data_IF_591460774336
#
_entry.id   IF_591460774336
#
_cell.length_a   1.000
_cell.length_b   1.000
_cell.length_c   1.000
_cell.angle_alpha   90.00
_cell.angle_beta   90.00
_cell.angle_gamma   90.00
#
_symmetry.space_group_name_H-M   'P 1'
#
loop_
_entity.id
_entity.type
_entity.pdbx_description
1 polymer ?
#
# COMPACT_ATOMS: atom_id res chain seq x y z
N UNK A 1 -20.39 -9.47 -55.90
CA UNK A 1 -20.91 -9.41 -54.84
C UNK A 1 -20.25 -9.98 -54.14
N UNK A 2 -19.66 -8.64 -53.17
CA UNK A 2 -18.15 -9.53 -52.39
C UNK A 2 -18.93 -9.33 -51.09
N UNK A 3 -19.00 -10.47 -50.24
CA UNK A 3 -19.14 -11.05 -49.18
C UNK A 3 -17.94 -9.98 -47.83
N UNK A 4 -18.31 -8.97 -47.23
CA UNK A 4 -17.83 -8.41 -46.45
C UNK A 4 -17.73 -9.63 -45.22
N UNK A 5 -16.66 -10.29 -45.01
CA UNK A 5 -16.39 -10.60 -43.71
C UNK A 5 -16.01 -9.75 -42.67
N UNK A 6 -17.31 -9.54 -41.81
CA UNK A 6 -17.23 -8.85 -40.28
C UNK A 6 -16.18 -9.59 -39.27
N UNK A 7 -15.22 -9.34 -39.67
CA UNK A 7 -13.86 -9.32 -37.88
C UNK A 7 -15.02 -9.56 -36.89
N UNK A 8 -15.43 -10.26 -35.97
CA UNK A 8 -15.10 -10.02 -34.81
C UNK A 8 -14.58 -9.49 -33.64
N UNK A 9 -13.87 -8.12 -33.55
CA UNK A 9 -13.39 -7.88 -33.11
C UNK A 9 -13.65 -8.62 -31.38
N UNK A 10 -12.58 -9.42 -30.82
CA UNK A 10 -12.75 -10.24 -29.78
C UNK A 10 -12.64 -8.99 -28.36
N UNK A 11 -13.72 -9.05 -27.30
CA UNK A 11 -13.64 -8.18 -26.25
C UNK A 11 -11.51 -7.86 -26.01
N UNK A 12 -11.39 -6.74 -25.38
CA UNK A 12 -9.96 -6.75 -24.89
C UNK A 12 -9.94 -7.57 -24.03
N UNK A 13 -9.38 -8.41 -23.57
CA UNK A 13 -8.57 -9.51 -23.33
C UNK A 13 -8.47 -8.75 -21.50
N UNK A 14 -8.47 -9.19 -20.13
CA UNK A 14 -8.23 -8.72 -19.49
C UNK A 14 -6.42 -9.19 -18.79
N UNK A 15 -5.66 -8.56 -18.54
CA UNK A 15 -4.57 -8.59 -18.51
C UNK A 15 -4.19 -8.86 -16.92
N UNK A 16 -3.34 -9.20 -16.95
CA UNK A 16 -3.06 -10.21 -15.73
C UNK A 16 -2.73 -9.05 -14.18
N UNK A 17 -2.68 -7.52 -14.65
CA UNK A 17 -3.37 -6.75 -13.28
C UNK A 17 -4.67 -6.33 -13.46
N UNK A 18 -5.44 -6.14 -14.29
CA UNK A 18 -6.78 -6.18 -14.93
C UNK A 18 -7.84 -6.79 -13.91
N UNK A 19 -7.27 -8.59 -13.89
CA UNK A 19 -7.80 -9.41 -13.14
C UNK A 19 -7.62 -9.12 -11.00
N UNK A 20 -6.00 -8.64 -11.57
CA UNK A 20 -6.00 -8.50 -9.97
C UNK A 20 -6.45 -7.52 -9.46
N UNK A 21 -7.06 -6.09 -10.09
CA UNK A 21 -7.38 -4.96 -9.40
C UNK A 21 -8.92 -5.41 -9.35
N UNK A 22 -9.33 -6.34 -10.04
CA UNK A 22 -11.01 -6.79 -9.49
C UNK A 22 -11.07 -8.10 -8.09
N UNK A 23 -9.74 -8.94 -8.59
CA UNK A 23 -10.02 -9.73 -7.62
C UNK A 23 -9.28 -8.88 -6.00
N UNK A 24 -8.68 -7.75 -6.02
CA UNK A 24 -8.23 -6.93 -4.81
C UNK A 24 -9.65 -5.85 -4.58
N UNK A 25 -10.40 -5.71 -5.34
CA UNK A 25 -11.58 -5.19 -5.31
C UNK A 25 -12.74 -5.71 -4.23
N UNK A 26 -12.86 -7.38 -4.94
CA UNK A 26 -13.85 -8.49 -4.52
C UNK A 26 -13.14 -9.07 -2.80
N UNK A 27 -12.46 -8.73 -2.75
CA UNK A 27 -11.36 -8.99 -1.64
C UNK A 27 -11.54 -7.75 -0.63
N UNK A 28 -11.69 -6.73 -0.62
CA UNK A 28 -12.31 -5.63 -0.13
C UNK A 28 -13.49 -5.69 0.22
N UNK A 29 -14.51 -5.80 -0.67
CA UNK A 29 -15.60 -6.03 -0.43
C UNK A 29 -16.51 -6.96 0.59
N UNK A 30 -15.68 -8.22 0.20
CA UNK A 30 -17.08 -9.69 0.57
C UNK A 30 -16.05 -10.14 1.79
N UNK A 31 -14.57 -9.57 1.73
CA UNK A 31 -13.51 -10.38 2.65
C UNK A 31 -13.03 -11.64 1.48
N UNK A 32 -11.88 -12.09 1.83
CA UNK A 32 -10.91 -12.89 1.10
C UNK A 32 -11.36 -14.31 1.48
N UNK A 33 -12.12 -14.57 2.28
CA UNK A 33 -12.65 -15.99 2.40
C UNK A 33 -13.52 -16.71 1.77
N UNK A 34 -14.34 -15.28 1.90
CA UNK A 34 -15.92 -15.83 0.91
C UNK A 34 -15.63 -15.00 -0.56
N UNK A 35 -14.60 -14.80 -1.46
CA UNK A 35 -14.71 -14.35 -2.19
C UNK A 35 -14.06 -15.72 -3.27
N UNK A 36 -14.78 -16.09 -4.28
CA UNK A 36 -14.13 -17.53 -4.84
C UNK A 36 -13.87 -17.21 -6.18
N UNK A 37 -13.60 -18.16 -7.24
CA UNK A 37 -12.64 -17.64 -8.29
C UNK A 37 -14.00 -17.73 -9.19
N UNK A 38 -15.14 -18.38 -8.62
CA UNK A 38 -16.17 -18.69 -9.75
C UNK A 38 -16.91 -17.09 -9.56
N UNK A 39 -16.75 -16.29 -8.36
CA UNK A 39 -17.39 -14.87 -8.52
C UNK A 39 -16.40 -14.08 -9.01
N UNK A 40 -15.25 -14.05 -8.97
CA UNK A 40 -14.19 -13.45 -10.00
C UNK A 40 -14.33 -13.63 -11.54
N UNK A 41 -14.38 -14.80 -11.81
CA UNK A 41 -14.94 -15.11 -13.50
C UNK A 41 -15.82 -14.27 -13.93
N UNK A 42 -17.32 -14.59 -13.27
CA UNK A 42 -18.21 -13.66 -13.32
C UNK A 42 -18.24 -12.35 -13.54
N UNK A 43 -17.97 -12.03 -12.46
CA UNK A 43 -17.70 -10.26 -12.65
C UNK A 43 -16.54 -10.01 -13.48
N UNK A 44 -15.77 -10.57 -14.37
CA UNK A 44 -15.08 -10.51 -14.76
C UNK A 44 -15.20 -10.89 -16.59
N UNK A 45 -16.40 -11.43 -16.31
CA UNK A 45 -17.07 -11.98 -17.86
C UNK A 45 -16.25 -13.12 -18.68
N UNK A 46 -15.17 -13.82 -17.67
CA UNK A 46 -13.90 -14.68 -18.15
C UNK A 46 -15.06 -16.18 -17.48
N UNK A 47 -13.78 -17.38 -17.98
CA UNK A 47 -14.01 -18.35 -17.87
C UNK A 47 -12.88 -18.40 -16.36
N UNK A 48 -13.47 -19.46 -15.39
CA UNK A 48 -12.38 -20.04 -14.26
C UNK A 48 -11.23 -20.22 -14.88
N UNK A 49 -11.01 -20.89 -16.42
CA UNK A 49 -9.48 -21.56 -16.63
C UNK A 49 -8.94 -20.45 -17.16
N UNK A 50 -9.50 -19.75 -17.57
CA UNK A 50 -8.91 -18.06 -18.14
C UNK A 50 -8.00 -17.19 -17.08
N UNK A 51 -8.87 -17.26 -15.79
CA UNK A 51 -8.23 -16.83 -14.57
C UNK A 51 -7.21 -17.57 -14.39
N UNK A 52 -7.17 -18.90 -13.95
CA UNK A 52 -6.18 -20.15 -14.15
C UNK A 52 -4.68 -19.83 -14.75
N UNK A 53 -4.71 -19.85 -16.15
CA UNK A 53 -4.38 -19.19 -16.79
C UNK A 53 -3.50 -17.93 -16.43
N UNK A 54 -3.42 -17.12 -15.82
CA UNK A 54 -2.82 -15.58 -15.38
C UNK A 54 -2.57 -16.22 -13.75
N UNK A 55 -3.60 -16.59 -12.88
CA UNK A 55 -3.06 -17.07 -11.47
C UNK A 55 -3.02 -18.15 -11.25
N UNK A 56 -2.28 -18.97 -10.58
CA UNK A 56 -2.24 -20.76 -9.94
C UNK A 56 -3.44 -20.35 -8.91
N UNK A 57 -3.62 -19.35 -8.07
CA UNK A 57 -4.58 -19.89 -6.57
C UNK A 57 -4.86 -18.21 -6.85
N UNK A 58 -6.18 -18.42 -5.72
CA UNK A 58 -6.57 -17.01 -4.68
C UNK A 58 -5.65 -16.37 -4.09
N UNK A 59 -4.30 -17.48 -3.87
CA UNK A 59 -3.79 -17.02 -2.45
C UNK A 59 -2.61 -16.64 -3.22
N UNK A 60 -2.15 -16.98 -4.54
CA UNK A 60 -0.99 -15.93 -5.09
C UNK A 60 -2.27 -14.43 -5.74
N UNK A 61 -2.98 -14.55 -5.75
CA UNK A 61 -4.12 -12.94 -6.17
C UNK A 61 -3.79 -12.45 -4.84
N UNK A 62 -3.99 -12.66 -3.87
CA UNK A 62 -3.73 -12.61 -2.61
C UNK A 62 -1.85 -11.96 -2.03
N UNK A 63 -0.80 -12.94 -2.30
CA UNK A 63 0.16 -12.68 -2.44
C UNK A 63 0.58 -11.30 -3.13
N UNK A 64 0.39 -11.62 -4.58
CA UNK A 64 1.00 -10.02 -5.41
C UNK A 64 0.20 -9.07 -4.90
N UNK A 65 -1.01 -8.90 -4.52
CA UNK A 65 -1.36 -7.79 -4.07
C UNK A 65 -0.88 -6.97 -2.64
N UNK A 66 -0.46 -7.97 -1.76
CA UNK A 66 -0.14 -7.87 -0.75
C UNK A 66 1.39 -7.25 -0.96
N UNK A 67 2.18 -8.50 -1.58
CA UNK A 67 3.56 -7.93 -1.81
C UNK A 67 3.64 -6.55 -2.55
N UNK A 68 2.76 -6.23 -4.12
CA UNK A 68 3.08 -4.69 -4.14
C UNK A 68 2.76 -3.43 -2.87
N UNK A 69 1.89 -3.82 -2.43
CA UNK A 69 1.47 -2.51 -1.06
C UNK A 69 2.96 -2.60 -0.55
N UNK A 70 3.65 -3.66 0.41
CA UNK A 70 4.50 -3.78 1.27
C UNK A 70 6.06 -3.44 0.36
N UNK A 71 5.73 -3.36 -0.90
CA UNK A 71 7.27 -3.87 -1.61
C UNK A 71 7.08 -1.86 -2.15
N UNK A 72 6.30 -1.32 -2.10
CA UNK A 72 6.15 -0.03 -2.16
C UNK A 72 6.72 0.47 -1.12
N UNK A 73 6.55 0.58 -0.03
CA UNK A 73 6.95 0.89 1.56
C UNK A 73 8.25 0.68 1.82
N UNK A 74 8.30 -0.45 1.42
CA UNK A 74 9.99 -1.04 1.89
C UNK A 74 10.90 -0.33 0.73
N UNK A 75 10.39 0.11 -0.30
CA UNK A 75 11.05 1.06 -1.07
C UNK A 75 11.25 1.85 -1.34
N UNK A 76 10.36 2.29 -0.35
CA UNK A 76 10.43 4.38 0.45
C UNK A 76 11.62 4.29 1.30
N UNK A 77 12.07 3.21 1.91
CA UNK A 77 12.68 2.74 3.10
C UNK A 77 14.24 2.56 2.78
N UNK A 78 14.41 2.01 1.37
CA UNK A 78 15.42 1.84 0.83
C UNK A 78 15.78 2.64 0.09
N UNK A 79 15.16 3.76 -0.38
CA UNK A 79 15.74 4.81 -1.48
C UNK A 79 16.19 5.92 -0.65
N UNK A 80 17.45 6.43 -1.63
CA UNK A 80 17.73 7.52 -1.32
C UNK A 80 17.19 8.58 -0.84
N UNK A 81 17.92 9.52 -0.26
CA UNK A 81 17.30 11.17 -0.16
C UNK A 81 17.16 11.83 -1.20
N UNK A 82 16.64 12.20 -1.47
CA UNK A 82 16.49 13.41 -2.65
C UNK A 82 17.91 14.56 -2.55
N UNK A 83 18.69 14.43 -3.52
CA UNK A 83 20.08 15.16 -4.20
C UNK A 83 20.09 16.32 -3.35
N UNK A 84 20.43 16.62 -2.08
CA UNK A 84 21.19 17.73 -1.05
C UNK A 84 21.03 17.40 0.18
N UNK A 85 20.17 16.63 0.70
CA UNK A 85 19.98 16.24 1.67
C UNK A 85 21.20 15.10 2.63
N UNK A 86 21.54 15.22 3.88
CA UNK A 86 22.94 15.02 4.17
C UNK A 86 22.03 13.94 4.18
N UNK A 87 22.80 12.20 4.10
CA UNK A 87 22.17 10.99 4.49
C UNK A 87 22.17 10.97 6.19
N UNK A 88 23.50 11.64 6.86
CA UNK A 88 22.46 11.52 8.46
C UNK A 88 21.24 11.77 8.94
N UNK A 89 20.84 12.57 8.45
CA UNK A 89 19.77 13.15 9.43
C UNK A 89 18.44 12.75 9.38
N UNK A 90 18.45 12.06 10.59
CA UNK A 90 17.57 11.07 10.91
C UNK A 90 15.72 11.50 10.73
N UNK A 91 16.18 12.48 10.82
CA UNK A 91 14.56 13.34 10.71
C UNK A 91 14.15 13.68 9.14
N UNK A 92 14.95 14.12 8.27
CA UNK A 92 15.06 14.00 6.82
C UNK A 92 14.99 13.13 5.99
N UNK A 93 15.23 11.78 6.76
CA UNK A 93 14.90 10.37 6.48
C UNK A 93 13.40 9.63 6.59
N UNK A 94 13.15 10.23 7.86
CA UNK A 94 11.70 10.07 8.37
C UNK A 94 10.80 10.80 7.58
N UNK A 95 10.96 12.22 7.20
CA UNK A 95 10.08 12.77 6.25
C UNK A 95 10.01 12.22 5.03
N UNK A 96 11.11 12.02 4.55
CA UNK A 96 11.47 11.27 3.14
C UNK A 96 9.80 9.98 3.33
N UNK A 97 10.36 9.20 4.50
CA UNK A 97 9.36 8.09 4.41
C UNK A 97 7.95 8.21 4.38
N UNK A 98 7.56 9.48 5.65
CA UNK A 98 6.23 9.58 5.50
C UNK A 98 5.65 10.17 4.48
N UNK A 99 6.41 10.74 3.64
CA UNK A 99 5.77 11.39 2.66
C UNK A 99 5.62 9.74 0.99
N UNK A 100 6.58 9.61 1.24
CA UNK A 100 6.42 7.77 0.30
C UNK A 100 5.53 7.01 0.83
N UNK A 101 5.20 6.78 2.00
CA UNK A 101 4.07 6.24 2.62
C UNK A 101 2.47 6.42 2.51
N UNK A 102 2.14 7.83 2.20
CA UNK A 102 1.60 8.35 1.70
C UNK A 102 0.89 8.51 0.01
N UNK A 103 2.21 8.16 -0.59
CA UNK A 103 2.19 8.78 -1.84
C UNK A 103 1.37 6.71 -2.37
N UNK A 104 2.46 5.94 -1.80
CA UNK A 104 2.06 4.55 -1.70
C UNK A 104 0.94 4.13 -1.30
N UNK A 105 0.41 4.48 -0.53
CA UNK A 105 -1.17 4.83 0.24
C UNK A 105 -2.23 5.25 -0.71
N UNK A 106 -1.95 6.36 -1.58
CA UNK A 106 -2.71 6.78 -2.64
C UNK A 106 -2.81 6.08 -3.70
N UNK A 107 -1.70 5.79 -4.02
CA UNK A 107 -1.40 5.33 -5.72
C UNK A 107 -1.62 3.83 -5.52
N UNK A 108 -2.00 2.79 -4.75
CA UNK A 108 -2.55 1.77 -4.34
C UNK A 108 -3.20 1.52 -3.10
N UNK A 109 -4.28 2.65 -2.92
CA UNK A 109 -5.35 2.07 -2.38
C UNK A 109 -6.24 0.79 -2.18
N UNK A 110 -5.96 0.19 -2.91
CA UNK A 110 -7.11 -0.78 -2.71
C UNK A 110 -6.01 -1.90 -2.04
N UNK A 111 -5.00 -1.84 -2.30
CA UNK A 111 -4.09 -2.70 -2.04
C UNK A 111 -3.50 -2.77 -0.41
N UNK A 112 -3.64 -1.42 -0.06
CA UNK A 112 -2.95 -0.79 0.82
C UNK A 112 -4.12 -0.99 1.99
N UNK A 113 -5.36 -0.95 1.37
CA UNK A 113 -6.57 -0.94 2.36
C UNK A 113 -6.48 -2.74 2.44
N UNK A 114 -6.75 -3.48 1.73
CA UNK A 114 -6.49 -4.21 1.64
C UNK A 114 -5.47 -5.64 3.02
N UNK A 115 -4.22 -4.77 2.55
CA UNK A 115 -2.88 -5.19 3.59
C UNK A 115 -3.58 -4.87 5.16
N UNK A 116 -4.15 -3.63 5.39
CA UNK A 116 -4.51 -3.11 6.35
C UNK A 116 -5.54 -4.07 7.74
N UNK A 117 -6.52 -4.63 6.41
CA UNK A 117 -7.31 -5.70 6.80
C UNK A 117 -7.20 -7.22 7.34
N UNK A 118 -5.73 -7.44 6.65
CA UNK A 118 -5.34 -8.92 6.82
C UNK A 118 -5.02 -9.19 8.32
N UNK A 119 -5.59 -10.64 8.56
CA UNK A 119 -5.40 -11.30 10.36
C UNK A 119 -4.29 -12.36 10.60
N UNK A 120 -3.81 -12.55 9.81
CA UNK A 120 -2.88 -13.90 9.70
C UNK A 120 -3.77 -15.10 10.13
N UNK A 121 -4.79 -15.47 8.88
CA UNK A 121 -5.59 -16.48 8.83
C UNK A 121 -5.22 -17.29 7.75
N UNK A 122 -4.57 -16.92 6.86
CA UNK A 122 -3.23 -17.95 5.64
C UNK A 122 -2.09 -17.87 6.26
N UNK A 123 -1.30 -18.64 5.27
CA UNK A 123 0.59 -18.34 5.37
C UNK A 123 0.30 -16.77 4.64
N UNK A 124 0.12 -16.71 3.13
CA UNK A 124 0.36 -15.30 2.90
C UNK A 124 0.03 -14.10 3.63
N UNK A 125 -1.10 -14.34 4.30
CA UNK A 125 -1.53 -13.19 5.88
C UNK A 125 -0.07 -13.29 6.75
N UNK A 126 0.20 -14.37 6.70
CA UNK A 126 0.75 -14.40 8.05
C UNK A 126 2.71 -14.07 8.03
N UNK A 127 2.81 -14.40 6.28
CA UNK A 127 3.84 -13.33 5.64
C UNK A 127 4.07 -12.08 5.54
N UNK A 128 2.88 -11.60 5.11
CA UNK A 128 2.86 -10.22 5.09
C UNK A 128 2.47 -9.49 6.21
N UNK A 129 1.95 -9.97 7.57
CA UNK A 129 2.09 -9.46 8.65
C UNK A 129 3.89 -9.56 9.39
N UNK A 130 4.07 -10.52 9.05
CA UNK A 130 5.83 -10.39 9.00
C UNK A 130 6.50 -9.19 8.44
N UNK A 131 6.37 -9.04 7.67
CA UNK A 131 6.77 -7.83 6.78
C UNK A 131 6.77 -6.35 7.16
N UNK A 132 5.14 -6.17 7.84
CA UNK A 132 4.63 -5.39 7.56
C UNK A 132 5.45 -4.90 9.28
N UNK A 133 5.50 -5.86 10.40
CA UNK A 133 6.37 -5.98 11.57
C UNK A 133 7.73 -5.25 11.23
N UNK A 134 7.92 -5.81 10.55
CA UNK A 134 9.80 -5.84 9.77
C UNK A 134 9.60 -4.11 9.50
N UNK A 135 9.07 -3.60 8.49
CA UNK A 135 8.68 -2.38 8.29
C UNK A 135 8.26 -1.54 9.75
N UNK A 136 7.39 -1.47 10.54
CA UNK A 136 7.27 -1.15 11.67
C UNK A 136 8.63 -0.86 12.42
N UNK A 137 9.14 -1.84 13.02
CA UNK A 137 10.66 -2.12 13.33
C UNK A 137 11.63 -0.49 12.60
N UNK A 138 11.91 -0.72 11.67
CA UNK A 138 12.42 0.24 10.75
C UNK A 138 12.30 1.80 11.24
N UNK A 139 10.98 1.89 11.16
CA UNK A 139 10.36 3.13 11.48
C UNK A 139 10.60 3.84 12.92
N UNK A 140 10.38 2.78 13.64
CA UNK A 140 10.65 3.17 15.06
C UNK A 140 12.50 3.40 15.22
N UNK A 141 12.96 2.63 14.86
CA UNK A 141 14.39 2.75 14.88
C UNK A 141 14.89 4.12 14.27
N UNK A 142 14.32 4.42 12.70
CA UNK A 142 14.31 6.09 12.85
C UNK A 142 13.90 6.78 13.48
N UNK A 143 12.54 7.08 14.16
CA UNK A 143 12.67 8.04 15.10
C UNK A 143 13.34 7.55 16.40
N UNK A 144 13.76 6.50 17.12
CA UNK A 144 14.72 6.74 17.94
C UNK A 144 15.86 7.52 17.48
N UNK A 145 16.79 7.29 16.53
CA UNK A 145 17.55 7.80 15.77
C UNK A 145 17.55 9.49 16.11
N UNK A 146 16.37 10.32 15.32
CA UNK A 146 16.37 11.40 15.59
C UNK A 146 15.62 11.79 16.90
N UNK A 147 15.47 11.17 17.94
CA UNK A 147 15.34 11.52 19.13
C UNK A 147 16.94 11.75 19.93
N UNK A 148 17.74 10.88 19.19
CA UNK A 148 19.08 10.96 19.86
C UNK A 148 19.91 11.66 19.50
N UNK A 149 19.79 12.16 18.18
CA UNK A 149 20.16 13.39 17.42
C UNK A 149 19.82 14.79 17.55
N UNK A 150 18.65 14.86 18.72
CA UNK A 150 17.59 15.93 19.87
C UNK A 150 16.84 16.81 18.22
N UNK A 151 16.48 15.94 17.16
CA UNK A 151 15.58 16.84 16.45
C UNK A 151 14.21 16.64 16.67
N UNK A 152 14.11 15.33 17.13
CA UNK A 152 12.68 15.08 17.96
C UNK A 152 12.87 14.89 19.07
N UNK A 153 11.62 14.83 20.12
CA UNK A 153 11.08 14.95 21.63
C UNK A 153 11.89 13.44 22.45
N UNK A 154 12.22 13.23 23.12
CA UNK A 154 12.14 11.98 23.80
C UNK A 154 11.56 11.82 25.08
N UNK A 155 10.34 12.32 25.12
CA UNK A 155 10.04 11.99 26.76
C UNK A 155 8.66 10.91 25.89
N UNK A 156 8.58 10.69 24.89
CA UNK A 156 7.45 9.43 24.20
C UNK A 156 8.32 8.66 23.75
N UNK A 157 7.95 7.57 24.07
CA UNK A 157 8.37 6.07 23.39
C UNK A 157 8.51 6.06 21.96
N UNK A 158 9.73 6.04 21.55
CA UNK A 158 9.57 5.91 19.96
C UNK A 158 8.86 4.61 19.37
N UNK A 159 8.29 4.01 19.48
CA UNK A 159 7.41 2.86 19.31
C UNK A 159 6.53 3.52 19.12
N UNK A 160 5.70 4.42 20.05
CA UNK A 160 4.67 4.76 20.40
C UNK A 160 3.91 5.80 19.67
N UNK A 161 5.19 6.75 19.47
CA UNK A 161 5.59 8.03 18.45
C UNK A 161 5.21 7.28 16.69
N UNK A 162 5.86 6.47 15.87
CA UNK A 162 5.93 5.24 14.94
C UNK A 162 5.03 4.81 14.89
N UNK A 163 4.09 4.32 15.93
CA UNK A 163 2.58 3.64 15.75
C UNK A 163 1.49 5.17 15.85
N UNK A 164 1.78 5.78 16.58
CA UNK A 164 0.38 6.89 16.25
C UNK A 164 0.42 7.40 15.02
N UNK A 165 1.58 7.92 14.04
CA UNK A 165 1.90 8.57 13.07
C UNK A 165 1.42 7.98 11.96
N UNK A 166 1.91 6.46 11.89
CA UNK A 166 1.34 5.50 11.12
C UNK A 166 0.12 5.11 10.85
N UNK A 167 -0.94 5.33 12.41
CA UNK A 167 -2.10 5.18 12.48
C UNK A 167 -2.85 6.40 11.58
N UNK A 168 -2.27 7.92 11.84
CA UNK A 168 -2.71 8.64 11.28
C UNK A 168 -2.55 8.79 9.27
N UNK A 169 -1.37 8.14 9.10
CA UNK A 169 -1.29 7.89 7.36
C UNK A 169 -2.13 6.98 7.11
N UNK A 170 -2.72 5.50 8.01
CA UNK A 170 -3.75 4.00 7.60
C UNK A 170 -4.81 4.66 7.55
N UNK A 171 -5.20 5.90 8.61
CA UNK A 171 -6.62 6.45 8.58
C UNK A 171 -6.87 6.87 6.90
N UNK A 172 -6.19 6.91 6.49
CA UNK A 172 -6.48 8.09 5.17
C UNK A 172 -7.17 7.24 4.18
N UNK A 173 -7.07 5.86 3.98
CA UNK A 173 -7.96 4.73 3.16
C UNK A 173 -9.21 5.05 3.91
N UNK A 174 -9.89 5.73 4.89
CA UNK A 174 -11.23 5.27 4.78
C UNK A 174 -11.73 6.69 4.53
N UNK A 175 -11.59 7.62 4.06
CA UNK A 175 -11.64 9.21 4.11
C UNK A 175 -11.61 9.31 2.37
N UNK A 176 -10.37 9.05 2.19
CA UNK A 176 -9.60 9.39 0.82
C UNK A 176 -10.33 9.17 -0.28
N UNK A 177 -10.37 9.91 -1.59
CA UNK A 177 -11.16 9.84 -2.89
C UNK A 177 -10.36 10.04 -4.03
N UNK A 178 -9.80 9.19 -4.71
CA UNK A 178 -8.90 9.16 -5.65
C UNK A 178 -9.90 10.24 -6.84
N UNK A 179 -9.04 11.11 -7.37
CA UNK A 179 -10.17 12.40 -7.91
C UNK A 179 -10.29 13.61 -7.43
N UNK A 180 -10.81 13.26 -6.25
CA UNK A 180 -10.93 14.56 -4.80
C UNK A 180 -9.83 15.98 -4.71
N UNK A 181 -10.45 16.54 -4.20
CA UNK A 181 -9.59 18.15 -3.72
C UNK A 181 -8.54 18.12 -3.83
N UNK A 182 -8.17 16.96 -2.90
CA UNK A 182 -6.77 16.83 -2.41
C UNK A 182 -5.81 15.95 -3.25
N UNK A 183 -4.54 16.37 -3.83
CA UNK A 183 -3.93 15.46 -4.46
C UNK A 183 -2.81 14.70 -3.21
N UNK A 184 -1.78 13.79 -3.80
CA UNK A 184 -1.05 13.18 -3.70
C UNK A 184 0.01 13.90 -2.14
N UNK A 185 0.63 14.66 -3.22
CA UNK A 185 1.24 15.86 -2.41
C UNK A 185 1.44 16.93 -1.87
N UNK A 186 -0.19 17.30 -1.56
CA UNK A 186 -0.90 18.18 -0.68
C UNK A 186 -0.40 17.47 0.60
N UNK A 187 -1.73 16.00 0.21
CA UNK A 187 -1.98 15.56 1.69
C UNK A 187 -0.55 14.86 2.30
N UNK A 188 0.44 14.57 1.47
CA UNK A 188 1.75 14.41 2.03
C UNK A 188 2.57 15.75 2.82
N UNK A 189 2.38 16.62 2.13
CA UNK A 189 2.97 17.85 2.87
C UNK A 189 2.13 17.88 4.35
N UNK A 190 1.07 17.93 4.32
CA UNK A 190 -0.03 18.50 5.44
C UNK A 190 0.07 16.72 6.58
N UNK A 191 1.02 15.80 6.34
CA UNK A 191 0.33 14.55 7.25
C UNK A 191 2.20 14.98 7.78
N UNK A 192 3.04 15.16 7.20
CA UNK A 192 4.12 16.11 7.75
C UNK A 192 4.67 16.91 8.12
N UNK A 193 4.03 18.14 8.15
CA UNK A 193 3.79 19.16 8.92
C UNK A 193 2.65 18.83 10.50
N UNK A 194 1.88 18.05 9.78
CA UNK A 194 1.17 17.69 11.11
C UNK A 194 1.95 16.58 12.17
N UNK A 195 2.61 15.42 11.63
CA UNK A 195 3.57 14.90 12.14
C UNK A 195 4.74 15.44 12.75
N UNK A 196 5.62 16.29 12.34
CA UNK A 196 6.69 16.71 12.55
C UNK A 196 6.80 18.09 13.47
N UNK A 197 6.10 18.45 12.68
CA UNK A 197 5.64 20.24 13.51
C UNK A 197 5.11 19.47 15.42
N UNK A 198 4.10 19.32 15.76
CA UNK A 198 3.65 18.75 17.03
C UNK A 198 4.80 17.24 17.48
N UNK A 199 5.62 16.78 17.06
CA UNK A 199 6.91 15.78 17.56
C UNK A 199 7.94 17.20 17.80
N UNK A 200 8.66 18.37 16.87
CA UNK A 200 9.80 19.06 17.35
C UNK A 200 9.75 19.33 19.30
N UNK A 201 10.88 19.53 19.09
CA UNK A 201 10.69 20.17 20.66
C UNK A 201 10.41 21.81 20.73
N UNK A 202 9.49 22.38 21.49
CA UNK A 202 9.30 23.43 21.97
C UNK A 202 10.02 24.87 21.70
#
# INVERSE_FOLDING_TARGET
MSEMQTTRRGRPGYDQQGILAVAVAAFNEHGYDATSIGMLAERLGLSKSAIYHHFGSKDEMLDRALDSALGGLEAVVDAPLPDGAETTDAVARLEHVLRGAVHVLVDQLPAVTLLLRVRGNTDVERRALTRRRAFDRRITALVAEAQTEGSLRSDIDAAVVARLTFGMINSIVEWYRPGGREGADRLADDVVAIALDGLRHP
#
